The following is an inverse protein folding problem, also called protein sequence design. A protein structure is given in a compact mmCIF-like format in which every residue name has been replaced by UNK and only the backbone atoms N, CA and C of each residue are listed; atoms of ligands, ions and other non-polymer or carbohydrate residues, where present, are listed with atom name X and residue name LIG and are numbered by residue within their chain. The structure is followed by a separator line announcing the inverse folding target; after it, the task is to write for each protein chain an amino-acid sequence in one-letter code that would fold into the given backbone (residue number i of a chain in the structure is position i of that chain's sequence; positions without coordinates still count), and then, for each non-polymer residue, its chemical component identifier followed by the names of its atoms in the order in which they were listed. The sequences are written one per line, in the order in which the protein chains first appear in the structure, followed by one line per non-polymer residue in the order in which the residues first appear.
data_IF_529851427146
#
_entry.id   IF_529851427146
#
_cell.length_a   1.000
_cell.length_b   1.000
_cell.length_c   1.000
_cell.angle_alpha   90.00
_cell.angle_beta   90.00
_cell.angle_gamma   90.00
#
_symmetry.space_group_name_H-M   'P 1'
#
loop_
_entity.id
_entity.type
_entity.pdbx_description
1 polymer ?
#
# COMPACT_ATOMS: atom_id res chain seq x y z
N UNK A 1 13.27 13.86 -17.07
CA UNK A 1 14.08 14.99 -16.87
C UNK A 1 15.80 15.09 -15.80
N UNK A 2 16.48 15.76 -16.76
CA UNK A 2 18.05 15.66 -16.21
C UNK A 2 18.28 16.13 -14.83
N UNK A 3 18.49 16.00 -13.78
CA UNK A 3 19.05 16.58 -12.58
C UNK A 3 20.58 15.55 -12.56
N UNK A 4 21.38 16.21 -12.02
CA UNK A 4 22.70 15.86 -11.97
C UNK A 4 22.55 15.37 -10.31
N UNK A 5 23.18 14.35 -10.30
CA UNK A 5 23.31 13.30 -9.27
C UNK A 5 25.15 13.93 -9.14
N UNK A 6 25.48 14.90 -8.35
CA UNK A 6 26.95 14.66 -8.23
C UNK A 6 27.62 13.80 -7.57
N UNK A 7 28.54 13.25 -7.71
CA UNK A 7 29.42 12.28 -7.06
C UNK A 7 29.57 12.46 -5.19
N UNK A 8 28.34 12.17 -4.94
CA UNK A 8 28.07 11.71 -3.36
C UNK A 8 28.27 9.96 -3.31
N UNK A 9 29.18 9.88 -1.94
CA UNK A 9 30.06 8.36 -2.09
C UNK A 9 28.24 7.89 -1.34
N UNK A 10 27.81 6.81 -2.27
CA UNK A 10 26.84 6.21 -1.33
C UNK A 10 27.02 5.55 -0.61
N UNK A 11 27.03 5.62 0.44
CA UNK A 11 27.94 4.43 1.91
C UNK A 11 26.58 3.37 1.63
N UNK A 12 27.99 2.13 1.24
CA UNK A 12 26.86 1.12 1.32
C UNK A 12 26.59 -0.07 -0.45
N UNK A 13 27.17 0.48 -1.15
CA UNK A 13 27.26 -0.37 -2.23
C UNK A 13 28.53 -0.99 -2.11
N UNK A 14 27.95 -2.40 -2.31
CA UNK A 14 28.81 -3.67 -2.26
C UNK A 14 29.75 -3.81 -3.79
N UNK A 15 30.61 -4.05 -3.31
CA UNK A 15 31.65 -4.26 -4.54
C UNK A 15 30.72 -4.47 -5.74
N UNK A 16 30.08 -5.36 -5.76
CA UNK A 16 29.34 -5.83 -7.12
C UNK A 16 28.72 -4.65 -7.87
N UNK A 17 27.71 -3.89 -7.19
CA UNK A 17 27.33 -2.89 -7.71
C UNK A 17 27.85 -1.77 -7.90
N UNK A 18 29.04 -1.35 -7.64
CA UNK A 18 29.96 -0.28 -8.15
C UNK A 18 30.52 -0.74 -9.40
N UNK A 19 30.74 -2.43 -9.56
CA UNK A 19 31.47 -2.80 -10.96
C UNK A 19 29.96 -2.93 -11.79
N UNK A 20 28.93 -3.18 -11.28
CA UNK A 20 27.97 -3.27 -12.56
C UNK A 20 27.07 -1.60 -13.14
N UNK A 21 27.59 -0.87 -11.53
CA UNK A 21 27.42 0.53 -11.79
C UNK A 21 28.29 1.24 -13.13
N UNK A 22 29.58 0.40 -12.95
CA UNK A 22 30.61 1.22 -14.05
C UNK A 22 30.26 0.74 -15.37
N UNK A 23 29.89 -0.92 -15.78
CA UNK A 23 29.78 -1.26 -17.09
C UNK A 23 28.08 -0.63 -17.31
N UNK A 24 27.18 -0.34 -16.62
CA UNK A 24 26.04 0.23 -16.90
C UNK A 24 26.59 2.01 -17.47
N UNK A 25 27.23 2.54 -17.11
CA UNK A 25 27.70 3.88 -17.11
C UNK A 25 28.23 3.48 -18.70
N UNK A 26 29.43 2.90 -18.81
CA UNK A 26 30.18 2.64 -20.27
C UNK A 26 29.21 2.19 -21.44
N UNK A 27 28.32 1.19 -21.07
CA UNK A 27 27.41 0.65 -22.26
C UNK A 27 26.30 1.65 -22.17
N UNK A 28 25.55 2.45 -21.53
CA UNK A 28 24.73 3.51 -21.81
C UNK A 28 25.53 4.57 -22.45
N UNK A 29 26.59 4.94 -22.77
CA UNK A 29 27.27 5.95 -23.56
C UNK A 29 27.35 5.35 -24.55
N UNK A 30 27.70 3.94 -25.11
CA UNK A 30 27.41 3.70 -26.26
C UNK A 30 26.16 3.86 -26.73
N UNK A 31 25.48 3.48 -26.24
CA UNK A 31 23.86 2.62 -26.88
C UNK A 31 23.05 2.83 -25.51
N UNK A 32 22.14 3.38 -24.98
CA UNK A 32 21.21 3.72 -24.15
C UNK A 32 19.93 3.03 -24.43
N UNK A 33 19.93 2.78 -26.01
CA UNK A 33 18.51 1.58 -25.77
C UNK A 33 18.70 0.07 -26.44
N UNK A 34 20.15 -0.47 -26.08
CA UNK A 34 20.34 -1.08 -26.35
C UNK A 34 20.00 -2.42 -25.65
N UNK A 35 19.70 -3.63 -25.81
CA UNK A 35 18.77 -4.76 -24.77
C UNK A 35 19.76 -4.76 -23.78
N UNK A 36 21.56 -4.94 -23.75
CA UNK A 36 22.26 -5.12 -23.31
C UNK A 36 22.30 -4.38 -22.29
N UNK A 37 22.19 -2.53 -22.46
CA UNK A 37 22.01 -1.83 -21.40
C UNK A 37 20.88 -1.94 -20.75
N UNK A 38 19.40 -2.40 -20.91
CA UNK A 38 18.13 -2.43 -20.44
C UNK A 38 18.75 -3.42 -19.42
N UNK A 39 19.40 -4.54 -19.71
CA UNK A 39 19.17 -5.96 -19.12
C UNK A 39 20.33 -5.20 -17.66
N UNK A 40 21.64 -4.58 -18.13
CA UNK A 40 22.31 -4.54 -17.10
C UNK A 40 21.76 -3.71 -16.03
N UNK A 41 20.96 -2.58 -16.83
CA UNK A 41 20.00 -1.32 -15.72
C UNK A 41 18.89 -2.26 -15.02
N UNK A 42 18.88 -2.93 -15.67
CA UNK A 42 17.32 -3.52 -14.32
C UNK A 42 18.58 -4.78 -13.32
N UNK A 43 19.47 -5.46 -13.67
CA UNK A 43 20.37 -6.06 -13.05
C UNK A 43 21.06 -5.04 -11.79
N UNK A 44 21.07 -3.93 -12.24
CA UNK A 44 21.91 -2.90 -11.33
C UNK A 44 20.83 -2.36 -10.39
N UNK A 45 19.46 -1.93 -10.49
CA UNK A 45 18.18 -1.93 -10.20
C UNK A 45 17.85 -2.97 -8.71
N UNK A 46 17.85 -3.88 -9.83
CA UNK A 46 17.56 -4.95 -8.27
C UNK A 46 18.45 -5.10 -7.20
N UNK A 47 19.86 -4.74 -7.77
CA UNK A 47 21.12 -5.00 -6.51
C UNK A 47 20.68 -3.92 -6.02
N UNK A 48 20.52 -2.79 -6.07
CA UNK A 48 20.42 -1.31 -5.57
C UNK A 48 18.98 -1.49 -4.38
N UNK A 49 18.01 -2.19 -4.68
CA UNK A 49 16.73 -2.30 -4.04
C UNK A 49 16.98 -3.10 -3.17
N UNK A 50 17.27 -4.56 -3.64
CA UNK A 50 18.05 -5.43 -2.32
C UNK A 50 19.04 -4.75 -1.02
N UNK A 51 19.74 -4.07 -1.59
CA UNK A 51 20.86 -3.48 -0.54
C UNK A 51 20.04 -2.00 0.27
N UNK A 52 19.20 -1.24 -0.60
CA UNK A 52 18.31 -0.72 0.19
C UNK A 52 17.38 -0.93 1.59
N UNK A 53 16.85 -2.50 1.17
CA UNK A 53 15.99 -3.04 1.21
C UNK A 53 17.04 -3.60 3.15
N UNK A 54 17.85 -4.05 2.93
CA UNK A 54 18.88 -4.81 3.88
C UNK A 54 19.21 -3.50 5.16
N UNK A 55 19.29 -2.57 4.46
CA UNK A 55 19.64 -1.22 5.45
C UNK A 55 18.45 -1.05 6.11
N UNK A 56 17.21 -1.24 5.48
CA UNK A 56 15.99 -0.52 6.11
C UNK A 56 15.49 -1.48 7.12
N UNK A 57 15.87 -3.23 6.66
CA UNK A 57 15.48 -3.92 8.00
C UNK A 57 16.42 -3.68 9.21
N UNK A 58 17.72 -3.68 8.85
CA UNK A 58 18.51 -2.72 9.92
C UNK A 58 17.75 -1.76 11.01
N UNK A 59 17.74 -0.75 10.28
CA UNK A 59 17.25 0.39 10.59
C UNK A 59 15.90 0.25 11.84
N UNK A 60 15.21 -0.74 11.25
CA UNK A 60 13.48 -0.53 12.02
C UNK A 60 14.42 -1.26 13.01
N UNK A 61 14.70 -2.53 13.16
CA UNK A 61 15.44 -3.09 14.23
C UNK A 61 15.91 -2.73 14.98
N UNK A 62 16.43 -1.76 14.76
CA UNK A 62 17.88 -0.52 15.92
C UNK A 62 16.21 -0.04 16.45
N UNK A 63 15.55 0.91 15.53
CA UNK A 63 14.67 1.98 16.16
C UNK A 63 13.57 1.16 17.44
N UNK A 64 13.28 0.02 16.87
CA UNK A 64 12.17 -0.90 17.50
C UNK A 64 13.02 -1.56 18.94
N UNK A 65 14.28 -1.66 18.75
CA UNK A 65 15.48 -1.91 20.29
C UNK A 65 15.17 -0.56 21.23
N UNK A 66 15.76 1.00 20.41
CA UNK A 66 15.46 1.65 20.57
C UNK A 66 13.94 2.67 21.53
N UNK A 67 13.65 1.99 21.01
CA UNK A 67 12.19 2.23 21.99
C UNK A 67 11.89 2.05 23.28
N UNK A 68 12.74 0.68 23.74
CA UNK A 68 13.02 0.70 25.18
C UNK A 68 13.30 1.92 26.00
N UNK A 69 14.13 2.79 25.40
CA UNK A 69 15.00 4.15 26.01
C UNK A 69 14.13 5.53 25.68
N UNK A 70 13.43 5.34 24.68
CA UNK A 70 12.94 6.04 23.91
C UNK A 70 11.32 6.84 24.09
N UNK A 71 10.76 5.53 24.13
CA UNK A 71 9.24 5.22 24.69
C UNK A 71 8.74 4.00 25.37
N UNK A 72 8.81 3.66 26.49
CA UNK A 72 9.15 2.21 27.15
C UNK A 72 7.60 1.60 26.66
N UNK A 73 6.42 2.21 27.00
CA UNK A 73 5.19 2.40 26.48
C UNK A 73 4.86 2.14 25.24
N UNK A 74 5.61 2.64 24.11
CA UNK A 74 5.31 2.23 22.63
C UNK A 74 5.95 0.96 22.07
N UNK A 75 7.19 0.65 23.09
CA UNK A 75 8.06 -0.74 23.22
C UNK A 75 6.64 -1.79 23.46
N UNK A 76 6.70 -1.82 24.98
CA UNK A 76 5.31 -2.73 25.27
C UNK A 76 4.10 -2.88 24.30
N UNK A 77 3.50 -1.93 23.84
CA UNK A 77 2.51 -2.16 22.75
C UNK A 77 2.89 -3.07 21.70
N UNK A 78 4.23 -2.39 20.84
CA UNK A 78 4.59 -3.53 20.21
C UNK A 78 5.12 -4.77 20.65
N UNK A 79 5.76 -5.09 21.85
CA UNK A 79 5.69 -6.55 22.09
C UNK A 79 4.64 -7.18 22.86
N UNK A 80 3.47 -6.76 22.57
CA UNK A 80 1.77 -7.63 22.48
C UNK A 80 1.59 -7.81 20.97
N UNK A 81 2.15 -7.32 20.12
CA UNK A 81 1.96 -7.78 18.43
C UNK A 81 2.30 -8.84 18.36
N UNK A 82 0.77 -9.99 17.37
CA UNK A 82 1.25 -11.26 16.98
C UNK A 82 2.82 -11.23 16.26
N UNK A 83 3.50 -12.57 16.56
CA UNK A 83 4.97 -12.71 15.75
C UNK A 83 4.56 -14.01 15.27
N UNK A 84 3.67 -14.86 15.86
CA UNK A 84 4.51 -16.26 15.11
C UNK A 84 5.13 -16.66 16.01
N UNK A 85 6.01 -16.56 16.89
CA UNK A 85 7.35 -16.62 17.23
C UNK A 85 7.27 -18.37 17.84
N UNK A 86 6.21 -19.14 18.06
CA UNK A 86 6.02 -20.70 18.57
C UNK A 86 6.21 -21.40 17.38
N UNK A 87 5.62 -20.85 15.99
CA UNK A 87 5.96 -21.26 14.48
C UNK A 87 7.28 -21.25 13.85
N UNK A 88 7.85 -19.70 14.81
CA UNK A 88 9.48 -19.85 14.30
C UNK A 88 10.57 -20.45 15.33
N UNK A 89 10.60 -21.54 15.46
CA UNK A 89 12.18 -22.01 16.05
C UNK A 89 12.98 -22.56 15.18
N UNK A 90 14.00 -22.46 15.90
CA UNK A 90 15.48 -23.01 15.18
C UNK A 90 14.92 -24.09 13.91
N UNK A 91 14.73 -24.92 14.26
CA UNK A 91 14.61 -25.77 12.81
C UNK A 91 13.58 -25.22 11.56
N UNK A 92 13.22 -24.25 11.16
CA UNK A 92 12.29 -23.24 10.26
C UNK A 92 13.25 -22.59 9.51
N UNK A 93 13.06 -22.64 8.54
CA UNK A 93 13.81 -22.07 6.74
C UNK A 93 13.96 -20.30 7.41
N UNK A 94 12.70 -19.50 8.23
CA UNK A 94 12.10 -18.71 8.44
C UNK A 94 13.49 -18.41 9.59
N UNK A 95 13.57 -18.94 10.90
CA UNK A 95 14.51 -18.56 11.80
C UNK A 95 16.10 -18.79 10.91
N UNK A 96 16.17 -19.21 10.13
CA UNK A 96 17.74 -19.47 9.80
C UNK A 96 18.13 -17.81 8.98
N UNK A 97 17.45 -17.79 8.03
CA UNK A 97 17.32 -16.37 7.26
C UNK A 97 17.62 -15.40 8.32
N UNK A 98 16.50 -15.02 9.33
CA UNK A 98 16.15 -13.90 10.63
C UNK A 98 17.69 -14.15 11.33
N UNK A 99 18.65 -15.37 11.76
CA UNK A 99 19.78 -15.68 12.44
C UNK A 99 20.78 -14.81 11.61
N UNK A 100 20.65 -15.06 10.51
CA UNK A 100 21.60 -14.54 9.55
C UNK A 100 21.41 -13.14 9.73
N UNK A 101 20.84 -12.73 9.54
CA UNK A 101 20.26 -10.74 9.40
C UNK A 101 20.85 -10.45 10.86
N UNK A 102 20.84 -11.31 12.15
CA UNK A 102 20.90 -10.90 13.12
C UNK A 102 22.40 -10.83 13.64
N UNK A 103 23.44 -12.23 12.93
CA UNK A 103 24.81 -11.64 12.97
C UNK A 103 25.29 -10.75 12.04
N UNK A 104 25.11 -10.61 10.97
CA UNK A 104 25.20 -8.80 10.08
C UNK A 104 24.54 -7.94 11.07
N UNK A 105 23.97 -7.86 11.97
CA UNK A 105 23.44 -6.94 12.56
C UNK A 105 24.07 -6.15 14.10
N UNK A 106 25.01 -7.73 14.72
CA UNK A 106 25.48 -8.01 15.89
C UNK A 106 27.32 -7.29 15.49
N UNK A 107 27.65 -8.24 14.36
CA UNK A 107 28.92 -7.47 13.88
C UNK A 107 29.47 -5.74 13.90
N UNK A 108 28.23 -5.82 12.65
CA UNK A 108 28.56 -4.14 11.73
C UNK A 108 27.88 -3.22 12.55
N UNK A 109 27.29 -3.43 13.89
CA UNK A 109 26.46 -2.23 14.98
C UNK A 109 26.26 -2.44 16.14
N UNK A 110 25.53 -4.12 16.53
CA UNK A 110 25.82 -3.92 18.11
C UNK A 110 27.14 -3.92 18.77
N UNK A 111 27.73 -4.60 18.61
CA UNK A 111 29.29 -4.81 18.84
C UNK A 111 30.04 -3.38 18.88
N UNK A 112 30.03 -2.72 17.90
CA UNK A 112 30.58 -0.80 18.08
C UNK A 112 29.77 -0.04 18.84
N UNK A 113 28.66 -0.52 18.75
CA UNK A 113 27.53 0.32 19.93
C UNK A 113 28.15 0.04 21.11
N UNK A 114 28.13 -0.98 21.55
CA UNK A 114 28.73 -1.46 23.24
C UNK A 114 30.15 -1.02 23.52
N UNK A 115 31.16 -1.18 22.44
CA UNK A 115 32.08 -0.43 23.22
C UNK A 115 32.03 1.30 23.23
N UNK A 116 31.22 1.91 22.31
CA UNK A 116 31.12 3.27 22.57
C UNK A 116 30.15 3.46 24.16
N UNK A 117 29.40 2.43 24.42
CA UNK A 117 28.68 2.37 25.86
C UNK A 117 29.57 2.08 26.82
N UNK A 118 30.68 1.81 26.65
CA UNK A 118 31.53 0.92 27.64
C UNK A 118 32.80 2.28 27.56
N UNK A 119 32.62 2.61 26.70
CA UNK A 119 34.15 4.44 26.62
C UNK A 119 33.30 5.17 27.12
N UNK A 120 31.79 5.26 26.98
CA UNK A 120 30.98 6.82 27.11
C UNK A 120 30.37 6.82 28.60
N UNK A 121 30.93 5.23 29.35
CA UNK A 121 29.13 5.23 30.49
C UNK A 121 28.24 4.87 30.53
N UNK A 122 27.48 5.41 28.77
CA UNK A 122 26.27 6.12 28.42
C UNK A 122 25.61 4.57 28.08
N UNK A 123 24.31 3.63 28.62
CA UNK A 123 23.76 2.84 27.93
C UNK A 123 22.69 3.48 26.87
N UNK A 124 22.62 3.24 25.44
CA UNK A 124 22.01 3.57 24.68
C UNK A 124 20.74 2.75 24.55
N UNK A 125 21.25 1.29 24.11
CA UNK A 125 20.44 0.08 24.16
C UNK A 125 20.31 -1.08 25.27
N UNK A 126 19.32 -1.08 26.08
CA UNK A 126 19.25 -1.41 27.55
C UNK A 126 19.00 -2.88 27.60
N UNK A 127 18.25 -3.65 26.41
CA UNK A 127 18.15 -4.74 26.40
C UNK A 127 18.78 -5.54 25.01
N UNK A 128 19.33 -6.22 24.63
CA UNK A 128 19.46 -6.59 23.81
C UNK A 128 19.81 -8.49 23.54
N UNK A 129 18.75 -9.13 23.11
CA UNK A 129 19.10 -10.39 22.89
C UNK A 129 18.43 -11.15 21.57
N UNK A 130 19.25 -12.23 20.90
CA UNK A 130 19.16 -12.51 19.97
C UNK A 130 17.48 -13.15 19.42
N UNK A 131 17.09 -13.94 20.60
CA UNK A 131 15.42 -14.20 21.02
C UNK A 131 14.77 -12.72 21.09
N UNK A 132 15.12 -11.56 21.50
CA UNK A 132 14.38 -10.42 21.32
C UNK A 132 14.00 -9.66 20.00
N UNK A 133 15.14 -9.70 19.39
CA UNK A 133 15.32 -9.67 17.96
C UNK A 133 14.48 -10.42 16.88
N UNK A 134 14.45 -11.99 17.07
CA UNK A 134 13.55 -12.87 16.54
C UNK A 134 12.04 -12.14 16.76
N UNK A 135 11.87 -11.94 17.86
CA UNK A 135 10.63 -11.31 18.35
C UNK A 135 10.58 -10.55 17.18
N UNK A 136 10.83 -9.36 17.50
CA UNK A 136 10.71 -8.22 16.46
C UNK A 136 10.80 -8.23 15.15
N UNK A 137 11.37 -9.15 14.88
CA UNK A 137 11.04 -9.13 13.19
C UNK A 137 9.51 -10.63 12.68
N UNK A 138 9.89 -11.05 13.67
CA UNK A 138 8.16 -11.93 13.80
C UNK A 138 6.94 -11.12 13.80
N UNK A 139 7.43 -9.79 14.92
CA UNK A 139 6.30 -8.80 14.55
C UNK A 139 6.28 -7.86 13.60
N UNK A 140 7.06 -8.05 12.86
CA UNK A 140 7.64 -6.87 11.46
C UNK A 140 7.12 -7.70 10.47
N UNK A 141 7.27 -9.20 10.57
CA UNK A 141 6.47 -9.35 9.26
C UNK A 141 5.41 -9.96 9.05
N UNK A 142 4.26 -10.51 10.22
CA UNK A 142 3.60 -10.35 10.31
C UNK A 142 2.37 -8.75 10.21
N UNK A 143 2.75 -8.04 10.97
CA UNK A 143 2.31 -6.43 11.20
C UNK A 143 2.19 -5.31 10.68
N UNK A 144 3.01 -5.40 9.75
CA UNK A 144 3.91 -3.92 9.46
C UNK A 144 3.20 -3.79 8.04
N UNK A 145 3.09 -2.82 7.23
CA UNK A 145 2.78 -2.57 5.65
C UNK A 145 3.41 -2.26 5.20
N UNK A 146 4.12 -2.76 3.51
CA UNK A 146 5.09 -2.36 3.59
C UNK A 146 4.33 -1.10 2.48
N UNK A 147 5.10 -0.42 1.98
CA UNK A 147 5.44 1.16 1.13
C UNK A 147 5.56 0.80 -0.75
N UNK A 148 5.06 0.64 -1.48
CA UNK A 148 5.32 0.21 -2.59
C UNK A 148 5.19 1.27 -3.37
N UNK A 149 5.22 2.44 -3.17
CA UNK A 149 5.17 3.84 -4.60
C UNK A 149 6.60 4.68 -4.74
N UNK A 150 7.04 4.98 -3.15
CA UNK A 150 8.19 5.60 -3.64
C UNK A 150 9.62 5.68 -2.50
N UNK A 151 9.41 4.67 -1.46
CA UNK A 151 10.20 4.22 -0.41
C UNK A 151 9.95 2.52 -0.37
N UNK A 152 11.06 1.73 -0.56
CA UNK A 152 11.40 0.68 -0.34
C UNK A 152 11.15 0.50 1.38
N UNK A 153 10.06 0.58 2.64
CA UNK A 153 10.07 0.48 3.59
C UNK A 153 9.19 -0.07 4.28
N UNK A 154 8.92 0.04 5.53
CA UNK A 154 8.51 -0.59 6.42
C UNK A 154 7.50 -0.20 7.45
N UNK A 155 6.06 0.51 7.56
CA UNK A 155 5.31 1.13 8.51
C UNK A 155 4.88 0.14 9.54
N UNK A 156 4.63 0.71 10.73
CA UNK A 156 3.86 -0.28 11.56
C UNK A 156 2.87 0.61 12.54
N UNK A 157 1.63 0.23 12.31
CA UNK A 157 0.55 0.84 12.71
C UNK A 157 -0.38 -0.08 14.23
N UNK A 158 -0.35 -0.54 15.57
CA UNK A 158 -0.18 -1.18 16.26
C UNK A 158 -1.94 -1.51 16.12
N UNK A 159 -2.61 -0.19 16.28
CA UNK A 159 -3.97 -0.22 15.88
C UNK A 159 -5.12 -0.76 14.67
N UNK A 160 -3.97 -0.24 13.51
CA UNK A 160 -4.62 -1.34 12.39
C UNK A 160 -4.15 -2.36 12.07
N UNK A 161 -3.05 -2.61 12.83
CA UNK A 161 -2.79 -4.49 12.84
C UNK A 161 -4.03 -5.46 13.45
N UNK A 162 -4.65 -4.44 14.37
CA UNK A 162 -6.02 -5.45 14.68
C UNK A 162 -6.96 -5.40 13.52
N UNK A 163 -6.83 -5.36 12.74
CA UNK A 163 -8.20 -5.76 11.24
C UNK A 163 -7.52 -7.15 10.86
N UNK A 164 -8.79 -7.49 10.90
CA UNK A 164 -8.68 -9.29 10.36
C UNK A 164 -8.39 -9.09 8.97
N UNK A 165 -7.70 -9.86 8.16
CA UNK A 165 -7.84 -10.25 6.63
C UNK A 165 -8.78 -10.61 6.39
N UNK A 166 -9.55 -10.16 5.48
CA UNK A 166 -10.78 -10.74 4.70
C UNK A 166 -10.55 -10.63 3.24
N UNK A 167 -10.78 -11.54 2.40
CA UNK A 167 -10.36 -11.46 0.97
C UNK A 167 -11.70 -10.75 -0.16
N UNK A 168 -12.60 -10.68 0.74
CA UNK A 168 -13.46 -9.46 0.84
C UNK A 168 -14.20 -8.47 1.68
N UNK A 169 -12.93 -7.29 1.57
CA UNK A 169 -12.72 -6.12 3.21
C UNK A 169 -13.81 -5.67 2.59
N UNK A 170 -14.45 -4.95 4.42
CA UNK A 170 -15.53 -4.29 4.25
C UNK A 170 -14.64 -2.74 4.49
N UNK A 171 -13.40 -2.75 4.35
CA UNK A 171 -12.59 -1.38 4.62
C UNK A 171 -11.21 -1.47 3.27
N UNK A 172 -11.32 -0.17 2.86
CA UNK A 172 -10.22 0.29 2.53
C UNK A 172 -8.92 0.94 3.45
N UNK A 173 -7.54 0.76 2.94
CA UNK A 173 -6.62 1.11 3.89
C UNK A 173 -6.12 2.44 2.84
N UNK A 174 -5.87 3.67 3.38
CA UNK A 174 -5.12 4.82 2.59
C UNK A 174 -3.82 4.92 3.49
N UNK A 175 -2.87 5.30 2.95
CA UNK A 175 -1.86 6.28 3.60
C UNK A 175 -1.12 7.25 2.90
N UNK A 176 -1.57 8.24 3.61
CA UNK A 176 -0.69 9.51 2.72
C UNK A 176 0.81 10.03 3.33
N UNK A 177 1.66 10.08 2.58
CA UNK A 177 2.93 10.02 2.48
C UNK A 177 3.10 11.82 2.78
N UNK A 178 2.49 12.45 2.56
CA UNK A 178 2.49 13.86 2.55
C UNK A 178 2.51 14.10 4.47
N UNK A 179 1.15 13.44 4.65
CA UNK A 179 0.71 13.75 5.89
C UNK A 179 1.68 12.99 6.89
N UNK A 180 2.87 13.41 6.99
CA UNK A 180 3.47 12.17 7.73
C UNK A 180 2.56 10.47 8.05
N UNK A 181 3.10 10.11 7.05
CA UNK A 181 2.24 8.47 6.71
C UNK A 181 1.03 8.01 8.01
N UNK A 182 -0.13 9.21 7.72
CA UNK A 182 -1.28 9.18 8.15
C UNK A 182 -2.02 8.07 7.73
N UNK A 183 -2.51 7.09 8.60
CA UNK A 183 -3.29 5.82 7.60
C UNK A 183 -4.63 6.21 8.04
N UNK A 184 -5.52 5.81 7.10
CA UNK A 184 -7.20 6.11 6.85
C UNK A 184 -7.85 5.17 6.38
N UNK A 185 -9.14 4.34 7.39
CA UNK A 185 -9.63 3.49 6.64
C UNK A 185 -10.68 3.87 6.15
N UNK A 186 -11.33 3.87 5.25
CA UNK A 186 -12.65 3.83 4.62
C UNK A 186 -13.64 2.76 4.55
N UNK A 187 -14.45 3.03 5.20
CA UNK A 187 -16.01 1.61 5.17
C UNK A 187 -15.85 1.52 3.96
N UNK A 188 -15.96 0.13 3.00
CA UNK A 188 -16.39 -0.20 1.99
C UNK A 188 -17.81 0.02 1.00
N UNK A 189 -18.98 0.56 2.23
CA UNK A 189 -20.29 0.73 2.03
C UNK A 189 -20.11 2.06 1.21
N UNK A 190 -19.34 3.00 2.12
CA UNK A 190 -19.28 4.09 1.57
C UNK A 190 -19.11 4.26 0.38
N UNK A 191 -18.17 3.24 -0.46
CA UNK A 191 -17.79 3.05 -1.60
C UNK A 191 -18.97 2.86 -2.59
N UNK A 192 -19.73 1.73 -2.16
CA UNK A 192 -20.72 1.19 -3.06
C UNK A 192 -21.35 2.14 -3.32
N UNK A 193 -22.18 3.15 -2.61
CA UNK A 193 -22.91 4.44 -2.44
C UNK A 193 -22.60 5.34 -3.48
N UNK A 194 -21.57 5.26 -3.42
CA UNK A 194 -20.51 6.81 -3.96
C UNK A 194 -20.55 6.15 -5.92
N UNK A 195 -20.20 5.09 -6.03
CA UNK A 195 -20.12 4.14 -7.31
C UNK A 195 -21.45 4.71 -7.69
N UNK A 196 -22.59 3.70 -6.95
CA UNK A 196 -23.84 3.79 -7.54
C UNK A 196 -24.21 4.94 -7.78
N UNK A 197 -24.02 6.29 -6.98
CA UNK A 197 -24.61 7.26 -7.23
C UNK A 197 -23.86 8.27 -8.39
N UNK A 198 -22.84 7.90 -8.50
CA UNK A 198 -21.60 8.42 -9.52
C UNK A 198 -22.35 7.54 -11.26
N UNK A 199 -22.36 6.27 -10.99
CA UNK A 199 -23.19 5.78 -12.41
C UNK A 199 -24.50 6.43 -12.71
N UNK A 200 -25.53 6.76 -11.57
CA UNK A 200 -26.70 7.20 -11.80
C UNK A 200 -26.12 8.75 -11.89
N UNK A 201 -25.54 9.48 -11.62
CA UNK A 201 -25.42 10.95 -12.49
C UNK A 201 -25.17 10.96 -13.81
N UNK A 202 -23.91 9.94 -14.38
CA UNK A 202 -23.48 10.11 -15.83
C UNK A 202 -24.67 8.83 -16.37
N UNK A 203 -25.91 8.39 -16.10
CA UNK A 203 -27.05 8.02 -16.77
C UNK A 203 -27.86 9.70 -17.11
N UNK A 204 -27.81 9.93 -16.19
CA UNK A 204 -28.53 11.03 -15.76
C UNK A 204 -28.19 12.04 -16.83
N UNK A 205 -27.10 11.84 -16.85
CA UNK A 205 -26.52 13.11 -17.59
C UNK A 205 -27.28 13.23 -18.98
N UNK A 206 -26.71 11.85 -19.79
CA UNK A 206 -27.27 11.21 -20.90
C UNK A 206 -28.69 12.12 -21.17
N UNK A 207 -29.53 11.71 -20.07
CA UNK A 207 -31.34 12.12 -20.22
C UNK A 207 -31.33 13.79 -19.79
N UNK A 208 -30.34 14.07 -19.53
CA UNK A 208 -30.65 16.05 -19.40
C UNK A 208 -29.95 16.36 -20.96
N UNK A 209 -28.79 15.63 -20.96
CA UNK A 209 -28.49 16.50 -22.87
C UNK A 209 -29.47 15.91 -23.76
N UNK A 210 -30.14 14.64 -23.53
CA UNK A 210 -31.28 14.17 -24.78
C UNK A 210 -32.61 15.81 -24.64
N UNK A 211 -32.84 15.82 -22.89
CA UNK A 211 -33.76 16.52 -23.02
C UNK A 211 -33.39 17.94 -23.38
N UNK A 212 -32.81 18.26 -23.45
CA UNK A 212 -32.09 19.90 -23.41
C UNK A 212 -31.85 19.71 -25.09
N UNK A 213 -31.98 18.75 -26.31
CA UNK A 213 -31.87 18.94 -27.69
C UNK A 213 -33.51 18.97 -27.56
N UNK A 214 -34.45 18.33 -26.97
CA UNK A 214 -35.68 18.27 -27.11
C UNK A 214 -36.54 19.73 -27.38
N UNK A 215 -35.83 20.27 -26.14
CA UNK A 215 -35.99 21.93 -25.62
C UNK A 215 -35.99 22.88 -26.56
N UNK A 216 -34.52 22.48 -26.89
CA UNK A 216 -33.88 23.82 -27.99
C UNK A 216 -34.62 23.87 -29.16
N UNK A 217 -35.09 22.64 -29.67
CA UNK A 217 -35.98 22.23 -31.21
C UNK A 217 -37.14 23.09 -31.16
N UNK A 218 -38.05 23.42 -29.55
CA UNK A 218 -38.96 24.18 -29.82
C UNK A 218 -38.53 25.75 -30.10
N UNK A 219 -37.13 26.21 -30.11
CA UNK A 219 -37.03 27.41 -30.20
C UNK A 219 -36.33 28.00 -31.31
N UNK A 220 -35.70 26.64 -32.44
CA UNK A 220 -35.46 26.70 -33.33
C UNK A 220 -36.22 26.32 -34.60
N UNK A 221 -35.82 27.65 -35.31
CA UNK A 221 -36.84 27.72 -36.95
C UNK A 221 -36.21 27.06 -37.64
N UNK A 222 -35.30 26.96 -38.12
CA UNK A 222 -33.62 26.35 -38.94
C UNK A 222 -34.48 24.64 -38.92
N UNK A 223 -35.02 24.21 -40.05
CA UNK A 223 -35.66 22.49 -40.21
C UNK A 223 -33.97 21.88 -40.23
N UNK A 224 -32.74 22.47 -40.81
CA UNK A 224 -31.88 21.41 -40.49
C UNK A 224 -30.91 21.15 -39.04
N UNK A 225 -31.63 22.36 -38.54
CA UNK A 225 -30.70 22.02 -36.98
C UNK A 225 -32.13 21.65 -35.89
N UNK A 226 -33.39 21.65 -36.60
CA UNK A 226 -34.02 20.43 -35.67
C UNK A 226 -33.83 18.95 -35.74
N UNK A 227 -33.40 18.71 -37.58
CA UNK A 227 -33.28 17.42 -38.04
C UNK A 227 -31.19 17.10 -36.96
N UNK A 228 -30.68 18.14 -37.16
CA UNK A 228 -29.59 17.28 -36.12
C UNK A 228 -29.64 17.12 -34.72
N UNK A 229 -30.56 18.29 -34.45
CA UNK A 229 -30.80 18.22 -32.97
C UNK A 229 -31.82 16.92 -32.59
N UNK A 230 -32.19 16.08 -33.15
CA UNK A 230 -33.21 15.09 -33.50
C UNK A 230 -31.99 13.66 -33.37
N UNK A 231 -31.11 13.76 -34.38
CA UNK A 231 -29.82 13.34 -34.60
C UNK A 231 -29.26 12.93 -33.54
N UNK A 232 -28.63 13.88 -32.83
CA UNK A 232 -27.93 14.12 -32.16
C UNK A 232 -28.96 13.71 -30.76
N UNK A 233 -30.28 14.19 -30.34
CA UNK A 233 -30.83 13.28 -28.99
C UNK A 233 -31.35 11.76 -28.82
N UNK A 234 -31.03 10.94 -30.44
CA UNK A 234 -31.27 9.73 -30.69
C UNK A 234 -29.73 8.94 -30.38
N UNK A 235 -29.18 9.65 -30.90
CA UNK A 235 -27.40 8.99 -31.05
C UNK A 235 -27.25 9.25 -29.14
N UNK A 236 -27.34 10.07 -28.37
CA UNK A 236 -27.36 10.22 -26.98
C UNK A 236 -28.29 9.17 -25.83
N UNK A 237 -29.06 8.85 -26.56
CA UNK A 237 -30.16 8.02 -25.86
C UNK A 237 -29.85 6.60 -26.04
N UNK A 238 -29.18 6.42 -27.25
CA UNK A 238 -28.57 4.68 -28.05
C UNK A 238 -27.60 4.64 -27.09
N UNK A 239 -26.39 5.46 -26.86
CA UNK A 239 -25.70 5.65 -25.95
C UNK A 239 -25.35 5.57 -24.62
N UNK A 240 -26.47 5.73 -24.46
CA UNK A 240 -26.97 6.13 -22.78
C UNK A 240 -25.81 5.11 -22.02
N UNK A 241 -24.76 4.95 -21.40
CA UNK A 241 -24.28 4.44 -20.65
C UNK A 241 -25.10 3.51 -19.33
N UNK A 242 -24.94 2.32 -19.38
CA UNK A 242 -25.54 1.72 -18.59
C UNK A 242 -25.08 0.86 -17.63
N UNK A 243 -24.19 1.11 -16.35
CA UNK A 243 -23.27 0.12 -15.47
C UNK A 243 -24.13 -0.69 -14.94
N UNK A 244 -23.53 -1.97 -15.08
CA UNK A 244 -23.64 -3.46 -14.80
C UNK A 244 -22.51 -4.53 -13.61
N UNK A 245 -23.47 -4.69 -12.72
CA UNK A 245 -22.30 -5.63 -11.95
C UNK A 245 -22.31 -6.68 -12.96
N UNK A 246 -21.20 -7.24 -13.61
CA UNK A 246 -21.20 -8.64 -14.65
C UNK A 246 -22.45 -8.68 -15.34
N UNK A 247 -23.39 -7.83 -15.79
CA UNK A 247 -24.51 -8.15 -16.23
C UNK A 247 -25.71 -8.15 -15.79
N UNK A 248 -25.68 -8.17 -14.78
CA UNK A 248 -27.31 -9.48 -13.89
C UNK A 248 -27.74 -8.17 -13.24
N UNK A 249 -27.24 -6.91 -12.79
CA UNK A 249 -27.98 -5.62 -12.24
C UNK A 249 -27.03 -4.56 -12.37
N UNK A 250 -28.26 -3.13 -13.06
CA UNK A 250 -28.05 -1.76 -12.86
C UNK A 250 -27.47 -1.49 -11.82
N UNK A 251 -26.21 -0.84 -11.72
CA UNK A 251 -25.60 -0.04 -10.67
C UNK A 251 -25.74 1.10 -10.78
N UNK A 252 -26.89 1.61 -10.09
CA UNK A 252 -27.26 3.36 -10.08
C UNK A 252 -28.10 3.37 -8.42
N UNK A 253 -28.42 4.12 -8.19
CA UNK A 253 -29.27 5.03 -6.85
C UNK A 253 -30.68 4.31 -6.52
N UNK A 254 -31.07 3.06 -7.69
CA UNK A 254 -31.88 2.62 -7.54
C UNK A 254 -31.05 1.30 -6.25
N UNK A 255 -30.39 0.47 -6.85
CA UNK A 255 -29.44 -0.28 -6.11
C UNK A 255 -29.27 -0.39 -4.52
N UNK A 256 -29.29 1.31 -4.23
CA UNK A 256 -28.77 1.53 -2.54
C UNK A 256 -30.04 0.89 -1.80
N UNK A 257 -31.40 1.10 -1.71
CA UNK A 257 -32.27 0.64 -1.27
C UNK A 257 -33.04 -0.65 -1.10
N UNK A 258 -32.47 -1.50 -2.06
CA UNK A 258 -32.57 -2.72 -1.99
C UNK A 258 -31.34 -3.33 -1.64
N UNK A 259 -29.91 -2.80 -1.52
CA UNK A 259 -29.13 -3.64 -0.45
C UNK A 259 -29.09 -3.40 1.13
N UNK A 260 -29.91 -1.86 1.10
CA UNK A 260 -30.13 -1.93 2.67
C UNK A 260 -31.35 -2.47 3.20
N UNK A 261 -32.22 -3.23 2.17
CA UNK A 261 -33.35 -3.40 2.41
C UNK A 261 -32.84 -5.17 2.84
N UNK A 262 -32.16 -5.75 1.71
CA UNK A 262 -31.57 -7.27 1.84
C UNK A 262 -30.68 -7.32 3.40
N UNK A 263 -29.63 -6.60 3.86
CA UNK A 263 -29.38 -6.19 4.47
C UNK A 263 -29.98 -6.50 6.22
N UNK A 264 -31.21 -5.40 5.81
CA UNK A 264 -31.57 -5.10 7.24
C UNK A 264 -32.75 -6.42 7.25
N UNK A 265 -32.83 -7.08 6.57
CA UNK A 265 -34.27 -8.73 6.38
C UNK A 265 -33.04 -9.44 6.86
N UNK A 266 -31.93 -9.84 7.06
CA UNK A 266 -30.84 -10.39 7.03
C UNK A 266 -30.60 -10.56 8.66
N UNK A 267 -30.38 -9.26 9.09
CA UNK A 267 -29.90 -8.83 10.37
C UNK A 267 -30.67 -9.33 11.38
N UNK A 268 -32.10 -8.97 10.98
CA UNK A 268 -33.72 -9.10 11.71
C UNK A 268 -33.86 -11.19 11.97
N UNK A 269 -33.42 -11.10 10.96
CA UNK A 269 -33.80 -13.14 11.12
C UNK A 269 -31.98 -13.72 11.63
N UNK A 270 -31.11 -12.59 11.73
CA UNK A 270 -29.81 -13.22 13.00
C UNK A 270 -30.48 -13.15 14.17
N UNK A 271 -31.00 -12.10 14.69
CA UNK A 271 -31.27 -11.79 15.64
C UNK A 271 -32.33 -12.49 16.24
N UNK A 272 -33.45 -12.95 15.29
CA UNK A 272 -34.26 -13.41 15.29
C UNK A 272 -33.91 -14.94 15.91
N UNK A 273 -32.61 -15.61 15.89
CA UNK A 273 -32.15 -16.84 15.88
C UNK A 273 -31.34 -16.89 16.96
N UNK A 274 -30.64 -15.53 17.09
CA UNK A 274 -29.52 -15.56 18.58
C UNK A 274 -30.45 -15.57 19.70
N UNK A 275 -31.79 -14.73 19.46
CA UNK A 275 -32.50 -14.00 20.97
C UNK A 275 -33.32 -15.29 21.47
N UNK A 276 -33.39 -16.55 20.47
CA UNK A 276 -33.80 -17.80 20.87
C UNK A 276 -33.25 -19.06 21.51
N UNK A 277 -31.91 -18.55 21.71
CA UNK A 277 -31.08 -19.41 22.73
C UNK A 277 -30.84 -18.84 24.01
#
# INVERSE_FOLDING_TARGET
MPRGCQQHHISGLNDEAKDIMTKYTEEYSKDPFSEVTAEIGKRLQQILSASRQERFDILIILRALYLQKANPKKFETLLKLESHFDRRGPGTEVYKAVQEKIEVLEENYLKPLKLYEEETGQVILPQVSAELIHKIYGILDVNATELIEDVDAMILYPTASLLEHNCIPNTTQIIDEHDNFKITFRAAMILTIITAMSCDKAEKGAIRLAKLCSTLQADVQDPILIEELNGLSEFIMELRPKFTVYGFFNVNQQTIPVFISALTTYLIILIQFKVQK
#
